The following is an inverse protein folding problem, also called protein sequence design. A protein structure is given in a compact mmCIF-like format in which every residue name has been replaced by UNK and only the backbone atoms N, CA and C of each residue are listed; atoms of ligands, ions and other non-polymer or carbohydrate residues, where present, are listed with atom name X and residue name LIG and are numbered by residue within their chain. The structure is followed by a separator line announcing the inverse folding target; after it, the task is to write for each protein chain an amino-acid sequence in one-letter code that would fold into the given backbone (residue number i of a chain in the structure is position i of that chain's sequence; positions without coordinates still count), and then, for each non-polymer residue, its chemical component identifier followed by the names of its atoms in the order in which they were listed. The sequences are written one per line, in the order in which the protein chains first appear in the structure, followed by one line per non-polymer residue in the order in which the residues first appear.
data_IF_622412279826
#
_entry.id   IF_622412279826
#
_cell.length_a   1.000
_cell.length_b   1.000
_cell.length_c   1.000
_cell.angle_alpha   90.00
_cell.angle_beta   90.00
_cell.angle_gamma   90.00
#
_symmetry.space_group_name_H-M   'P 1'
#
loop_
_entity.id
_entity.type
_entity.pdbx_description
1 polymer ?
#
# COMPACT_ATOMS: atom_id res chain seq x y z
N UNK A 1 10.51 4.25 -3.68
CA UNK A 1 10.26 5.05 -2.64
C UNK A 1 11.03 5.51 -1.39
N UNK A 2 11.04 7.15 -1.49
CA UNK A 2 12.26 8.20 -0.75
C UNK A 2 10.65 8.88 0.02
N UNK A 3 11.38 8.34 1.11
CA UNK A 3 10.67 9.18 2.40
C UNK A 3 11.12 10.96 2.42
N UNK A 4 10.76 12.18 2.59
CA UNK A 4 11.23 13.10 2.95
C UNK A 4 10.14 13.77 3.96
N UNK A 5 10.75 14.35 5.59
CA UNK A 5 10.12 15.40 6.13
C UNK A 5 10.41 16.64 6.99
N UNK A 6 9.75 17.25 6.86
CA UNK A 6 10.27 18.53 7.40
C UNK A 6 10.75 18.83 8.75
N UNK A 7 10.53 17.63 9.10
CA UNK A 7 11.77 17.74 11.00
C UNK A 7 12.46 16.16 10.81
N UNK A 8 13.54 16.77 11.16
CA UNK A 8 14.22 15.21 11.61
C UNK A 8 14.18 14.69 12.96
N UNK A 9 13.43 15.15 13.72
CA UNK A 9 13.41 15.14 15.59
C UNK A 9 12.62 13.65 15.18
N UNK A 10 12.43 12.18 15.68
CA UNK A 10 12.16 11.24 16.01
C UNK A 10 11.15 11.30 16.48
N UNK A 11 9.86 10.77 15.84
CA UNK A 11 9.07 10.31 16.46
C UNK A 11 8.61 8.76 17.11
N UNK A 12 8.88 9.27 18.40
CA UNK A 12 8.48 7.58 18.53
C UNK A 12 7.40 7.64 19.75
N UNK A 13 6.30 6.71 19.39
CA UNK A 13 5.20 6.53 20.05
C UNK A 13 5.06 5.11 20.79
N UNK A 14 4.49 4.67 21.46
CA UNK A 14 4.76 3.33 22.59
C UNK A 14 3.76 2.74 21.69
N UNK A 15 4.22 1.48 21.85
CA UNK A 15 2.96 -0.27 20.94
C UNK A 15 1.91 0.07 21.68
N UNK A 16 0.50 -0.52 21.07
CA UNK A 16 -0.29 -0.23 21.51
C UNK A 16 -0.20 -2.14 22.26
N UNK A 17 -1.00 -2.28 23.29
CA UNK A 17 -1.38 -3.75 23.96
C UNK A 17 -2.91 -4.43 23.37
N UNK A 18 -2.29 -5.65 22.80
CA UNK A 18 -3.64 -5.99 22.57
C UNK A 18 -3.67 -7.25 23.14
N UNK A 19 -4.65 -8.36 23.10
CA UNK A 19 -4.90 -9.40 23.81
C UNK A 19 -4.13 -10.23 23.63
N UNK A 20 -3.85 -11.63 24.02
CA UNK A 20 -2.56 -12.90 23.85
C UNK A 20 -3.06 -12.95 22.40
N UNK A 21 -4.11 -13.09 21.94
CA UNK A 21 -4.88 -13.94 20.39
C UNK A 21 -4.27 -12.92 19.30
N UNK A 22 -4.48 -11.69 19.57
CA UNK A 22 -4.06 -10.77 18.48
C UNK A 22 -2.64 -10.21 18.52
N UNK A 23 -2.18 -10.54 19.80
CA UNK A 23 -0.51 -10.34 20.15
C UNK A 23 0.15 -11.49 19.02
N UNK A 24 -0.27 -13.15 19.12
CA UNK A 24 0.09 -13.81 18.29
C UNK A 24 -0.15 -13.71 17.10
N UNK A 25 -1.46 -13.31 16.19
CA UNK A 25 -1.51 -12.94 15.19
C UNK A 25 -0.59 -11.60 14.12
N UNK A 26 -0.24 -10.44 14.71
CA UNK A 26 0.49 -9.86 14.97
C UNK A 26 1.85 -10.18 14.40
N UNK A 27 2.29 -11.22 15.18
CA UNK A 27 3.14 -12.24 15.55
C UNK A 27 3.72 -13.07 13.86
N UNK A 28 2.15 -13.58 14.30
CA UNK A 28 2.68 -14.40 12.31
C UNK A 28 2.90 -13.51 11.71
N UNK A 29 2.28 -12.52 11.70
CA UNK A 29 2.62 -11.73 10.63
C UNK A 29 3.91 -10.81 10.27
N UNK A 30 4.68 -11.00 11.02
CA UNK A 30 5.84 -10.03 11.30
C UNK A 30 6.99 -11.42 11.04
N UNK A 31 6.33 -12.63 11.67
CA UNK A 31 7.59 -13.74 11.01
C UNK A 31 7.27 -14.30 9.45
N UNK A 32 5.84 -14.10 8.91
CA UNK A 32 6.01 -13.88 7.46
C UNK A 32 6.49 -13.03 6.97
N UNK A 33 6.50 -11.39 6.88
CA UNK A 33 7.30 -9.93 6.90
C UNK A 33 8.53 -10.82 6.93
N UNK A 34 9.54 -10.84 8.00
CA UNK A 34 10.69 -11.19 8.03
C UNK A 34 11.33 -12.24 6.94
N UNK A 35 10.33 -13.35 6.90
CA UNK A 35 10.76 -14.49 6.17
C UNK A 35 10.64 -14.38 4.52
N UNK A 36 9.71 -13.09 3.96
CA UNK A 36 9.51 -12.50 2.63
C UNK A 36 10.49 -11.98 2.53
N UNK A 37 11.58 -11.23 3.35
CA UNK A 37 12.30 -10.00 3.39
C UNK A 37 11.54 -8.47 3.04
N UNK A 38 10.04 -8.43 3.91
CA UNK A 38 9.70 -7.18 3.39
C UNK A 38 9.89 -6.27 4.83
N UNK A 39 10.54 -6.73 5.65
CA UNK A 39 10.55 -6.04 6.78
C UNK A 39 11.90 -6.40 7.21
N UNK A 40 13.16 -5.82 8.15
CA UNK A 40 14.49 -6.07 8.76
C UNK A 40 14.39 -6.02 10.26
N UNK A 41 14.95 -6.56 11.00
CA UNK A 41 15.14 -5.97 12.85
C UNK A 41 15.87 -4.73 12.41
N UNK A 42 16.01 -3.57 13.71
CA UNK A 42 16.11 -2.01 13.57
C UNK A 42 16.37 -1.62 14.86
N UNK A 43 16.94 -0.98 15.03
CA UNK A 43 18.03 0.47 15.79
C UNK A 43 17.49 1.70 15.59
N UNK A 44 16.51 1.45 14.65
CA UNK A 44 15.75 3.08 14.35
C UNK A 44 15.30 3.95 15.86
N UNK A 45 15.48 5.33 15.93
CA UNK A 45 14.93 6.18 16.84
C UNK A 45 13.35 6.66 16.68
N UNK A 46 12.92 6.24 15.66
CA UNK A 46 11.31 6.46 15.33
C UNK A 46 11.13 5.10 15.14
N UNK A 47 9.87 4.97 16.00
CA UNK A 47 8.63 4.30 16.47
C UNK A 47 7.22 4.50 16.17
N UNK A 48 6.99 3.76 15.46
CA UNK A 48 5.19 3.73 15.09
C UNK A 48 4.57 2.75 15.57
N UNK A 49 3.20 2.10 16.37
CA UNK A 49 2.74 1.30 16.29
C UNK A 49 2.18 0.83 15.70
N UNK A 50 2.23 -0.85 15.96
CA UNK A 50 1.03 -1.61 14.87
C UNK A 50 -0.23 -1.46 15.30
N UNK A 51 -1.35 -1.54 14.26
CA UNK A 51 -2.04 -1.49 14.12
C UNK A 51 -3.49 -2.73 13.37
N UNK A 52 -3.87 -3.55 13.82
CA UNK A 52 -4.16 -4.94 13.34
C UNK A 52 -5.84 -4.50 13.03
N UNK A 53 -5.75 -4.39 11.60
CA UNK A 53 -6.79 -4.23 10.83
C UNK A 53 -7.74 -5.33 10.30
N UNK A 54 -8.84 -5.30 11.14
CA UNK A 54 -9.76 -6.70 10.71
C UNK A 54 -10.22 -6.03 8.98
N UNK A 55 -9.90 -7.52 8.12
CA UNK A 55 -10.30 -8.05 6.82
C UNK A 55 -11.79 -8.36 6.66
N UNK A 56 -12.73 -7.67 5.92
CA UNK A 56 -13.63 -8.00 5.24
C UNK A 56 -13.27 -9.16 4.88
N UNK A 57 -13.87 -10.34 5.60
CA UNK A 57 -14.05 -11.93 4.65
C UNK A 57 -16.10 -11.89 4.63
N UNK A 58 -16.08 -13.11 3.57
CA UNK A 58 -17.14 -13.78 3.50
C UNK A 58 -17.71 -14.26 4.53
N UNK A 59 -18.44 -14.62 4.73
CA UNK A 59 -19.61 -14.63 6.43
C UNK A 59 -18.93 -16.67 6.33
N UNK A 60 -18.81 -17.22 7.55
CA UNK A 60 -18.51 -18.41 7.74
C UNK A 60 -16.63 -18.51 7.54
N UNK A 61 -15.86 -17.33 7.03
CA UNK A 61 -14.65 -17.69 7.19
C UNK A 61 -13.95 -17.40 8.67
N UNK A 62 -12.69 -17.60 8.99
CA UNK A 62 -12.24 -16.84 10.09
C UNK A 62 -12.10 -15.45 9.47
N UNK A 63 -11.87 -14.22 10.40
CA UNK A 63 -11.52 -13.16 10.64
C UNK A 63 -9.93 -13.31 10.60
N UNK A 64 -9.56 -12.79 8.82
CA UNK A 64 -8.35 -12.10 8.68
C UNK A 64 -7.64 -10.63 8.96
N UNK A 65 -6.64 -10.69 9.17
CA UNK A 65 -6.19 -9.17 9.92
C UNK A 65 -5.48 -8.82 8.40
N UNK A 66 -4.79 -7.18 8.61
CA UNK A 66 -3.80 -6.61 7.96
C UNK A 66 -3.28 -6.08 8.69
N UNK A 67 -1.25 -5.96 8.88
CA UNK A 67 -0.83 -5.33 9.47
C UNK A 67 -0.68 -3.70 8.85
N UNK A 68 -1.65 -2.70 10.18
CA UNK A 68 -1.15 -1.35 9.25
C UNK A 68 -0.30 -0.81 10.34
N UNK A 69 0.48 0.30 9.91
CA UNK A 69 1.20 1.10 11.08
C UNK A 69 0.38 2.44 11.14
N UNK A 70 0.56 3.04 12.50
CA UNK A 70 0.17 4.27 12.53
C UNK A 70 0.82 5.46 12.10
N UNK A 71 0.87 5.45 10.63
CA UNK A 71 1.72 6.70 10.42
C UNK A 71 0.96 8.02 10.27
N UNK A 72 -0.12 8.69 11.17
CA UNK A 72 -0.66 9.77 11.38
C UNK A 72 0.36 10.72 11.36
N UNK A 73 1.10 10.50 12.75
CA UNK A 73 2.20 11.72 13.08
C UNK A 73 3.37 11.91 11.97
N UNK A 74 3.64 10.41 11.20
CA UNK A 74 4.79 10.88 10.15
C UNK A 74 3.90 11.54 8.90
N UNK A 75 2.77 11.17 8.48
CA UNK A 75 1.78 11.72 7.25
C UNK A 75 2.09 13.55 7.56
N UNK A 76 1.64 13.79 9.14
CA UNK A 76 1.81 15.50 9.48
C UNK A 76 3.32 16.07 8.88
N UNK A 77 4.33 15.39 8.98
CA UNK A 77 5.82 16.14 8.77
C UNK A 77 6.53 15.45 7.68
N UNK A 78 5.54 14.51 6.75
CA UNK A 78 5.99 14.35 5.69
C UNK A 78 5.76 14.92 4.25
N UNK A 79 7.32 15.08 3.62
CA UNK A 79 6.75 16.02 2.54
C UNK A 79 6.18 15.25 1.59
N UNK A 80 4.61 15.33 1.00
CA UNK A 80 3.82 14.68 0.00
C UNK A 80 4.65 14.60 -1.26
N UNK A 81 4.55 13.50 -2.15
CA UNK A 81 5.36 13.19 -3.12
C UNK A 81 4.38 13.71 -4.00
N UNK A 82 3.69 14.70 -4.36
CA UNK A 82 3.02 15.46 -5.74
C UNK A 82 3.24 14.68 -7.05
N UNK A 83 2.33 13.49 -7.62
CA UNK A 83 2.25 12.90 -8.89
C UNK A 83 1.04 12.58 -9.55
N UNK A 84 0.99 13.43 -10.43
CA UNK A 84 -0.49 13.59 -11.40
C UNK A 84 -0.56 12.37 -11.74
N UNK A 85 -2.15 12.45 -11.03
CA UNK A 85 -2.86 11.40 -10.95
C UNK A 85 -3.82 11.83 -12.52
N UNK A 86 -4.27 10.61 -13.06
CA UNK A 86 -5.39 10.42 -13.96
C UNK A 86 -6.61 10.99 -13.74
N UNK A 87 -7.17 11.79 -14.27
CA UNK A 87 -8.78 12.37 -13.74
C UNK A 87 -9.62 11.09 -14.17
N UNK A 88 -10.27 10.88 -13.32
CA UNK A 88 -11.49 9.41 -13.14
C UNK A 88 -12.51 9.61 -14.30
N UNK A 89 -12.83 10.96 -14.56
CA UNK A 89 -13.81 11.27 -15.52
C UNK A 89 -13.27 11.30 -17.24
N UNK A 90 -11.91 11.85 -16.97
CA UNK A 90 -11.34 11.72 -18.53
C UNK A 90 -10.86 10.11 -18.90
N UNK A 91 -10.56 9.56 -17.55
CA UNK A 91 -10.25 7.65 -17.33
C UNK A 91 -11.74 7.44 -18.16
N UNK A 92 -12.74 7.53 -17.70
CA UNK A 92 -14.38 6.49 -17.92
C UNK A 92 -14.20 7.16 -19.04
N UNK A 93 -14.46 8.60 -19.62
CA UNK A 93 -14.82 8.20 -21.05
C UNK A 93 -13.94 8.98 -21.98
N UNK A 94 -12.63 8.25 -21.81
CA UNK A 94 -11.61 7.50 -22.52
C UNK A 94 -11.78 6.07 -22.85
N UNK A 95 -12.38 5.41 -21.73
CA UNK A 95 -12.75 4.04 -21.78
C UNK A 95 -14.39 3.65 -22.33
N UNK A 96 -15.07 5.00 -22.99
CA UNK A 96 -16.19 4.49 -24.12
C UNK A 96 -15.39 4.03 -25.10
N UNK A 97 -16.45 3.45 -25.55
CA UNK A 97 -16.73 2.97 -27.13
C UNK A 97 -15.48 1.51 -27.17
N UNK A 98 -14.98 1.28 -25.83
CA UNK A 98 -14.47 -0.24 -26.21
C UNK A 98 -15.71 -1.65 -25.89
N UNK A 99 -15.31 -2.48 -26.05
CA UNK A 99 -15.80 -3.57 -26.17
C UNK A 99 -15.56 -3.89 -24.59
N UNK A 100 -14.28 -4.29 -24.65
CA UNK A 100 -13.58 -5.03 -23.86
C UNK A 100 -12.71 -4.33 -22.66
N UNK A 101 -12.55 -4.81 -21.30
CA UNK A 101 -11.72 -4.26 -20.31
C UNK A 101 -10.84 -5.73 -19.36
N UNK A 102 -9.85 -5.44 -19.42
CA UNK A 102 -9.21 -6.56 -18.55
C UNK A 102 -8.75 -5.94 -17.17
N UNK A 103 -9.22 -6.28 -16.12
CA UNK A 103 -8.86 -5.78 -14.23
C UNK A 103 -7.79 -6.33 -13.88
N UNK A 104 -6.53 -5.52 -14.26
CA UNK A 104 -5.54 -6.74 -13.50
C UNK A 104 -5.75 -5.94 -11.71
N UNK A 105 -5.64 -7.16 -11.01
CA UNK A 105 -5.55 -6.73 -9.68
C UNK A 105 -3.94 -7.69 -9.14
N UNK A 106 -3.41 -6.11 -8.61
CA UNK A 106 -1.85 -5.60 -8.18
C UNK A 106 -2.16 -6.42 -7.04
N UNK A 107 -2.50 -7.43 -6.31
CA UNK A 107 -2.38 -7.77 -4.86
C UNK A 107 -0.84 -7.54 -4.12
N UNK A 108 -1.08 -7.25 -3.10
CA UNK A 108 0.04 -6.90 -2.79
C UNK A 108 0.67 -5.68 -3.19
N UNK A 109 0.86 -5.00 -3.98
CA UNK A 109 1.39 -4.00 -4.79
C UNK A 109 2.12 -2.99 -4.63
N UNK A 110 1.86 -2.54 -3.52
CA UNK A 110 2.77 -1.81 -2.38
C UNK A 110 3.90 -2.52 -1.77
N UNK A 111 3.95 -4.06 -1.56
CA UNK A 111 4.80 -4.67 -0.79
C UNK A 111 5.78 -5.04 -1.94
N UNK A 112 5.69 -4.94 -3.48
CA UNK A 112 6.58 -4.90 -4.03
C UNK A 112 7.79 -3.76 -4.11
N UNK A 113 7.25 -2.89 -4.07
CA UNK A 113 7.96 -1.31 -4.18
C UNK A 113 8.55 -0.80 -2.40
N UNK A 114 10.28 -1.41 -3.41
CA UNK A 114 11.70 -0.81 -2.05
C UNK A 114 10.82 0.70 -2.04
N UNK A 115 11.36 0.44 -0.94
CA UNK A 115 11.62 1.77 0.66
C UNK A 115 13.53 1.78 0.27
N UNK A 116 13.97 3.56 -0.03
CA UNK A 116 15.34 3.70 -0.50
C UNK A 116 16.27 3.27 1.20
N UNK A 117 17.17 3.06 1.39
CA UNK A 117 17.80 2.73 2.50
C UNK A 117 17.91 3.67 3.58
N UNK A 118 18.10 5.28 3.40
CA UNK A 118 17.90 6.78 4.11
C UNK A 118 16.40 7.00 4.53
N UNK A 119 15.39 5.88 4.24
CA UNK A 119 14.07 5.81 4.30
C UNK A 119 13.60 5.26 5.27
N UNK A 120 14.57 3.65 5.44
CA UNK A 120 13.89 2.51 6.22
C UNK A 120 13.49 3.03 7.80
N UNK A 121 14.65 3.75 8.34
CA UNK A 121 14.69 4.23 9.72
C UNK A 121 13.30 4.94 9.89
N UNK A 122 12.76 5.86 9.04
CA UNK A 122 11.53 6.47 9.31
C UNK A 122 9.85 5.96 9.21
N UNK A 123 10.04 4.57 9.17
CA UNK A 123 9.30 3.88 8.74
C UNK A 123 9.29 2.67 9.47
N UNK A 124 9.93 2.73 11.04
CA UNK A 124 10.06 1.68 11.80
C UNK A 124 9.51 1.53 13.15
N UNK A 125 8.73 0.16 13.43
CA UNK A 125 7.70 -0.19 14.45
C UNK A 125 8.23 -1.25 15.35
N UNK A 126 7.59 -1.72 16.74
CA UNK A 126 7.95 -2.27 17.40
C UNK A 126 6.48 -3.05 18.23
N UNK A 127 7.06 -4.40 18.01
CA UNK A 127 6.08 -5.46 18.70
C UNK A 127 6.21 -6.08 19.89
N UNK A 128 5.72 -7.08 20.38
CA UNK A 128 5.90 -7.47 21.89
C UNK A 128 7.57 -8.01 21.57
N UNK A 129 7.89 -8.91 20.06
CA UNK A 129 9.53 -9.99 20.27
C UNK A 129 10.45 -8.86 19.66
N UNK A 130 10.28 -7.97 19.05
CA UNK A 130 11.21 -6.77 18.46
C UNK A 130 11.42 -5.66 18.23
N UNK A 131 11.83 -5.01 17.77
CA UNK A 131 12.09 -3.88 16.60
C UNK A 131 12.60 -3.74 15.68
N UNK A 132 11.62 -3.28 14.28
CA UNK A 132 11.64 -3.54 12.62
C UNK A 132 11.59 -2.01 12.11
N UNK A 133 12.35 -2.46 10.75
CA UNK A 133 12.31 -1.51 9.75
C UNK A 133 11.62 -1.93 8.87
N UNK A 134 10.80 -0.79 8.15
CA UNK A 134 9.83 -1.65 6.83
C UNK A 134 11.14 -0.88 5.49
N UNK A 135 11.22 -2.70 5.14
CA UNK A 135 12.19 -2.44 3.43
C UNK A 135 11.38 -2.54 2.04
N UNK A 136 9.80 -2.18 1.98
CA UNK A 136 8.63 -2.04 1.35
C UNK A 136 8.02 -1.52 1.73
N UNK A 137 6.78 -0.30 0.85
CA UNK A 137 6.11 1.10 1.18
C UNK A 137 5.00 0.34 1.97
N UNK A 138 4.90 1.04 3.16
CA UNK A 138 3.85 0.75 4.03
C UNK A 138 2.40 0.93 3.74
N UNK A 139 1.34 0.33 4.02
CA UNK A 139 0.16 0.84 3.62
C UNK A 139 -0.25 2.06 4.64
N UNK A 140 -0.75 3.42 4.50
CA UNK A 140 -1.15 4.22 5.08
C UNK A 140 -0.03 5.48 5.19
N UNK A 141 1.16 5.28 4.70
CA UNK A 141 2.02 6.86 4.48
C UNK A 141 1.65 7.19 3.03
N UNK A 142 1.29 8.66 3.36
CA UNK A 142 0.50 9.50 2.95
C UNK A 142 1.18 9.83 1.09
N UNK A 143 2.32 9.58 1.01
CA UNK A 143 2.59 9.21 -0.01
C UNK A 143 2.80 7.95 -1.00
N UNK A 144 2.64 6.58 -0.19
CA UNK A 144 2.69 5.63 -1.13
C UNK A 144 2.23 5.40 -2.49
N UNK A 145 0.41 5.53 -2.21
CA UNK A 145 -0.13 5.74 -3.42
C UNK A 145 0.13 6.50 -4.87
N UNK A 146 1.51 7.54 -4.72
CA UNK A 146 1.98 8.56 -5.19
C UNK A 146 2.99 7.67 -6.19
N UNK A 147 3.60 7.28 -5.24
CA UNK A 147 4.87 6.35 -5.75
C UNK A 147 4.15 5.45 -6.37
N UNK A 148 3.42 4.42 -6.29
CA UNK A 148 3.06 3.62 -6.78
C UNK A 148 2.16 3.78 -8.14
N UNK A 149 1.83 4.91 -8.37
CA UNK A 149 1.33 5.35 -9.67
C UNK A 149 2.44 5.94 -10.81
N UNK A 150 3.67 6.25 -10.23
CA UNK A 150 4.74 6.60 -10.51
C UNK A 150 5.81 5.56 -11.11
N UNK A 151 6.06 4.61 -10.45
CA UNK A 151 6.24 3.10 -10.82
C UNK A 151 5.46 2.80 -11.70
N UNK A 152 3.69 2.55 -11.45
CA UNK A 152 3.32 1.84 -12.68
C UNK A 152 3.37 2.54 -14.14
N UNK A 153 3.44 3.60 -14.27
CA UNK A 153 3.63 4.56 -15.21
C UNK A 153 5.00 5.02 -15.85
N UNK A 154 6.03 4.33 -15.12
CA UNK A 154 7.19 3.70 -15.68
C UNK A 154 7.72 2.53 -16.39
N UNK A 155 6.67 1.16 -15.41
CA UNK A 155 7.33 -0.02 -16.31
C UNK A 155 6.06 -0.32 -16.95
N UNK A 156 4.74 0.34 -16.87
CA UNK A 156 3.60 0.03 -18.29
C UNK A 156 4.15 1.37 -19.01
N UNK A 157 4.28 2.55 -19.00
CA UNK A 157 4.73 3.86 -19.83
C UNK A 157 4.11 3.10 -21.63
N UNK A 158 5.49 2.61 -22.19
CA UNK A 158 5.67 2.34 -23.18
C UNK A 158 4.23 1.27 -23.51
N UNK A 159 3.65 1.09 -22.97
CA UNK A 159 2.63 -0.18 -23.32
C UNK A 159 1.41 0.99 -23.37
N UNK A 160 1.34 1.53 -22.39
CA UNK A 160 0.32 2.52 -22.19
C UNK A 160 -0.05 3.83 -23.25
N UNK A 161 1.15 3.64 -24.11
CA UNK A 161 0.69 4.71 -25.21
C UNK A 161 -0.32 4.29 -26.41
N UNK A 162 0.09 2.89 -26.80
CA UNK A 162 -0.23 2.37 -27.88
C UNK A 162 -2.08 1.53 -27.26
N UNK A 163 -1.62 0.88 -25.88
CA UNK A 163 -2.91 0.56 -24.90
C UNK A 163 -3.07 1.71 -23.73
N UNK A 164 -3.79 2.49 -23.96
CA UNK A 164 -4.52 3.60 -23.10
C UNK A 164 -4.93 3.21 -21.46
N UNK A 165 -3.76 2.00 -20.51
CA UNK A 165 -4.43 1.54 -19.37
C UNK A 165 -4.72 2.74 -18.39
N UNK A 166 -5.43 2.95 -17.70
CA UNK A 166 -5.45 3.79 -16.57
C UNK A 166 -5.43 2.81 -15.24
N UNK A 167 -5.39 3.87 -13.85
CA UNK A 167 -5.38 2.96 -12.74
C UNK A 167 -6.51 3.95 -11.77
N UNK A 168 -7.39 3.57 -11.67
CA UNK A 168 -8.51 4.36 -11.15
C UNK A 168 -8.66 3.26 -9.72
N UNK A 169 -9.35 3.96 -8.97
CA UNK A 169 -9.21 3.82 -7.31
C UNK A 169 -11.00 3.98 -7.57
N UNK A 170 -11.62 2.74 -7.42
CA UNK A 170 -12.92 2.66 -7.33
C UNK A 170 -13.18 2.07 -5.41
N UNK A 171 -14.91 2.83 -5.20
CA UNK A 171 -15.33 2.23 -4.43
C UNK A 171 -16.40 1.69 -4.10
N UNK A 172 -17.00 1.25 -4.85
CA UNK A 172 -18.35 0.43 -4.55
C UNK A 172 -18.37 -0.83 -5.61
N UNK A 173 -17.56 -1.10 -5.86
CA UNK A 173 -17.44 -2.97 -6.34
C UNK A 173 -18.30 -3.74 -7.07
N UNK A 174 -18.85 -3.43 -8.38
CA UNK A 174 -19.83 -4.32 -9.24
C UNK A 174 -18.98 -4.54 -10.70
N UNK A 175 -19.46 -5.48 -11.24
CA UNK A 175 -19.19 -6.04 -12.50
C UNK A 175 -19.91 -6.11 -13.94
N UNK A 176 -18.86 -6.01 -14.87
CA UNK A 176 -19.56 -6.28 -16.20
C UNK A 176 -18.84 -7.20 -17.71
N UNK A 177 -19.71 -7.71 -18.15
CA UNK A 177 -19.11 -8.54 -19.16
C UNK A 177 -19.41 -8.42 -20.53
N UNK A 178 -19.12 -8.45 -21.73
CA UNK A 178 -18.43 -9.96 -22.34
C UNK A 178 -17.86 -9.84 -23.56
N UNK A 179 -17.14 -10.42 -24.04
CA UNK A 179 -16.53 -11.29 -25.74
C UNK A 179 -16.33 -9.88 -26.57
N UNK A 180 -15.34 -10.52 -27.52
CA UNK A 180 -14.40 -9.89 -28.81
C UNK A 180 -13.44 -8.83 -28.83
N UNK A 181 -12.71 -9.31 -28.03
CA UNK A 181 -11.16 -8.38 -28.73
C UNK A 181 -10.54 -7.37 -28.98
N UNK A 182 -10.70 -6.72 -27.81
CA UNK A 182 -9.64 -5.40 -28.40
C UNK A 182 -9.74 -5.05 -26.61
N UNK A 183 -8.46 -5.79 -25.66
CA UNK A 183 -8.14 -5.52 -24.46
C UNK A 183 -7.58 -4.20 -24.39
N UNK A 184 -7.81 -3.31 -23.45
CA UNK A 184 -7.41 -2.31 -22.47
C UNK A 184 -7.43 -2.44 -20.83
N UNK A 185 -6.33 -2.52 -20.26
CA UNK A 185 -5.79 -2.98 -19.42
C UNK A 185 -6.10 -1.76 -17.77
N UNK A 186 -6.42 -2.13 -16.91
CA UNK A 186 -6.79 -1.18 -15.96
C UNK A 186 -6.56 -1.86 -14.43
N UNK A 187 -5.79 -1.24 -13.99
CA UNK A 187 -5.20 -1.38 -12.74
C UNK A 187 -6.28 -1.19 -11.55
N UNK A 188 -6.25 -1.55 -10.76
CA UNK A 188 -7.19 -1.06 -9.51
C UNK A 188 -6.61 -1.89 -8.50
N UNK A 189 -6.01 -0.24 -7.43
CA UNK A 189 -5.75 -0.70 -6.24
C UNK A 189 -6.65 -0.55 -5.32
N UNK A 190 -7.20 -1.99 -5.08
CA UNK A 190 -7.80 -2.51 -4.53
C UNK A 190 -7.65 -2.46 -2.84
N UNK A 191 -8.09 -1.85 -1.31
CA UNK A 191 -7.61 -1.60 -0.18
C UNK A 191 -6.53 -1.28 0.10
N UNK A 192 -5.96 0.87 0.18
CA UNK A 192 -5.37 1.01 0.54
C UNK A 192 -5.37 2.83 0.92
N UNK A 193 -6.63 2.95 1.22
CA UNK A 193 -7.08 4.26 2.43
C UNK A 193 -8.55 3.56 2.98
N UNK A 194 -7.91 2.97 4.50
CA UNK A 194 -8.75 3.44 5.62
C UNK A 194 -7.69 2.44 6.52
N UNK A 195 -6.32 3.07 6.69
CA UNK A 195 -5.78 3.14 8.09
C UNK A 195 -5.16 5.00 7.95
#
# INVERSE_FOLDING_TARGET
MVVKLTSQVPIFLPRFRFSPEVENIIQEQVDELLAQNLIKPSTSPYNFPVLPVKKRVPEGQPPKFRLCLDLRSLNKIAVKYNYPLPDINVTLQQMGGFAHYVKLDMANGFWQMGIHPDSEDYLSFSTAKGHFSMLRAPQGYISTPMWFQSALNNVFGELLFPMKMTVTRNVNGELITTEETRVRLQIYLDDAVLC
#
